data_IF_503977180879
#
_entry.id   IF_503977180879
#
_cell.length_a   1.000
_cell.length_b   1.000
_cell.length_c   1.000
_cell.angle_alpha   90.00
_cell.angle_beta   90.00
_cell.angle_gamma   90.00
#
_symmetry.space_group_name_H-M   'P 1'
#
loop_
_entity.id
_entity.type
_entity.pdbx_description
1 polymer ?
#
# COMPACT_ATOMS: atom_id res chain seq x y z
N UNK A 1 89.94 -7.89 -6.84
CA UNK A 1 88.81 -9.01 -6.48
C UNK A 1 87.94 -7.95 -7.41
N UNK A 2 87.43 -8.45 -8.57
CA UNK A 2 86.27 -9.12 -8.62
C UNK A 2 85.12 -9.10 -9.53
N UNK A 3 84.80 -8.52 -10.01
CA UNK A 3 83.69 -8.64 -11.22
C UNK A 3 82.51 -9.78 -10.75
N UNK A 4 81.25 -9.54 -11.10
CA UNK A 4 79.90 -9.91 -11.22
C UNK A 4 79.29 -10.49 -10.65
N UNK A 5 78.03 -10.13 -10.42
CA UNK A 5 77.32 -11.00 -11.37
C UNK A 5 75.62 -10.17 -11.10
N UNK A 6 74.82 -10.21 -12.21
CA UNK A 6 73.41 -10.54 -12.74
C UNK A 6 72.54 -11.78 -12.40
N UNK A 7 72.02 -11.47 -11.63
CA UNK A 7 71.16 -12.45 -11.79
C UNK A 7 69.24 -11.93 -11.85
N UNK A 8 68.76 -12.07 -13.32
CA UNK A 8 67.42 -11.85 -13.46
C UNK A 8 66.57 -13.31 -12.39
N UNK A 9 65.63 -12.95 -12.15
CA UNK A 9 64.74 -13.89 -11.96
C UNK A 9 63.27 -13.59 -11.80
N UNK A 10 62.58 -13.65 -12.69
CA UNK A 10 61.32 -13.37 -12.74
C UNK A 10 60.81 -14.35 -11.78
N UNK A 11 59.60 -13.29 -11.56
CA UNK A 11 58.56 -13.31 -10.24
C UNK A 11 57.16 -12.81 -10.29
N UNK A 12 56.53 -12.84 -11.21
CA UNK A 12 55.34 -12.77 -10.88
C UNK A 12 54.55 -11.14 -10.64
N UNK A 13 54.08 -10.29 -11.57
CA UNK A 13 53.39 -9.34 -11.37
C UNK A 13 51.78 -9.75 -10.85
N UNK A 14 52.04 -10.15 -9.80
CA UNK A 14 50.36 -10.84 -9.68
C UNK A 14 49.72 -9.45 -9.52
N UNK A 15 48.87 -8.84 -10.27
CA UNK A 15 48.13 -7.59 -9.94
C UNK A 15 47.32 -8.01 -9.02
N UNK A 16 47.68 -7.20 -7.66
CA UNK A 16 46.80 -7.01 -6.00
C UNK A 16 45.62 -6.05 -6.72
N UNK A 17 44.50 -7.04 -7.16
CA UNK A 17 43.22 -6.09 -7.06
C UNK A 17 42.86 -5.89 -5.57
N UNK A 18 42.91 -4.48 -5.55
CA UNK A 18 42.67 -3.76 -4.72
C UNK A 18 41.11 -3.61 -4.44
N UNK A 19 40.00 -4.77 -4.58
CA UNK A 19 38.96 -4.71 -4.16
C UNK A 19 38.56 -4.24 -2.78
N UNK A 20 37.77 -2.48 -2.76
CA UNK A 20 37.46 -2.18 -2.14
C UNK A 20 36.12 -2.79 -1.91
N UNK A 21 36.25 -3.52 -0.72
CA UNK A 21 34.47 -4.23 -0.58
C UNK A 21 33.79 -3.08 0.38
N UNK A 22 32.89 -2.40 0.08
CA UNK A 22 32.10 -1.08 0.76
C UNK A 22 31.18 -2.22 1.45
N UNK A 23 31.30 -2.22 2.65
CA UNK A 23 29.86 -3.16 3.46
C UNK A 23 29.06 -2.04 4.07
N UNK A 24 28.27 -2.45 3.06
CA UNK A 24 26.78 -1.37 3.04
C UNK A 24 26.02 -2.48 4.40
N UNK A 25 26.01 -1.83 5.50
CA UNK A 25 25.45 -2.52 6.60
C UNK A 25 23.75 -1.82 6.29
N UNK A 26 23.50 -2.81 5.55
CA UNK A 26 21.47 -2.52 5.65
C UNK A 26 21.05 -2.90 6.82
N UNK A 27 21.09 -1.59 7.74
CA UNK A 27 20.06 -1.59 9.02
C UNK A 27 18.77 -2.40 8.33
N UNK A 28 18.57 -3.65 8.70
CA UNK A 28 17.47 -4.55 9.04
C UNK A 28 16.64 -3.93 9.92
N UNK A 29 15.94 -2.89 10.02
CA UNK A 29 15.28 -2.28 10.51
C UNK A 29 13.80 -3.12 9.84
N UNK A 30 13.34 -4.06 10.02
CA UNK A 30 12.09 -4.87 9.80
C UNK A 30 11.13 -3.66 10.23
N UNK A 31 10.19 -2.83 8.63
CA UNK A 31 9.40 -2.02 9.27
C UNK A 31 8.72 -2.74 10.40
N UNK A 32 8.44 -2.00 11.55
CA UNK A 32 6.90 -2.47 12.44
C UNK A 32 5.70 -2.77 11.32
N UNK A 33 5.71 -3.87 11.09
CA UNK A 33 5.13 -3.30 9.57
C UNK A 33 3.45 -3.48 10.07
N UNK A 34 2.95 -2.36 9.50
CA UNK A 34 1.66 -2.46 9.74
C UNK A 34 1.16 -3.24 8.43
N UNK A 35 0.04 -4.06 8.96
CA UNK A 35 -0.53 -5.31 7.94
C UNK A 35 -1.68 -4.41 7.45
N UNK A 36 -1.90 -4.62 6.33
CA UNK A 36 -2.92 -3.75 5.45
C UNK A 36 -4.16 -5.03 4.74
N UNK A 37 -4.66 -4.81 4.66
CA UNK A 37 -5.91 -5.68 3.93
C UNK A 37 -6.85 -4.70 2.88
N UNK A 38 -7.47 -5.12 1.81
CA UNK A 38 -8.04 -4.20 0.72
C UNK A 38 -8.95 -4.97 0.32
N UNK A 39 -10.05 -4.40 0.14
CA UNK A 39 -11.63 -5.64 -0.11
C UNK A 39 -11.97 -4.74 -1.22
N UNK A 40 -12.51 -5.29 -2.57
CA UNK A 40 -13.05 -4.91 -3.64
C UNK A 40 -14.45 -5.10 -3.90
N UNK A 41 -15.52 -4.39 -3.25
CA UNK A 41 -16.67 -4.82 -2.63
C UNK A 41 -17.62 -4.94 -4.04
N UNK A 42 -17.81 -6.17 -4.80
CA UNK A 42 -18.69 -6.20 -6.23
C UNK A 42 -19.55 -7.10 -5.59
N UNK A 43 -19.91 -7.61 -4.80
CA UNK A 43 -20.99 -8.35 -4.28
C UNK A 43 -21.49 -8.43 -2.65
N UNK A 44 -22.41 -8.70 -2.34
CA UNK A 44 -22.88 -8.60 -1.04
C UNK A 44 -22.06 -9.77 -0.03
N UNK A 45 -21.57 -10.62 -0.74
CA UNK A 45 -20.67 -11.61 0.45
C UNK A 45 -18.92 -11.28 0.31
N UNK A 46 -18.77 -10.40 -0.81
CA UNK A 46 -17.62 -9.09 -0.39
C UNK A 46 -17.79 -7.84 0.73
N UNK A 47 -18.85 -7.66 0.45
CA UNK A 47 -19.27 -6.78 1.79
C UNK A 47 -19.43 -7.18 3.03
N UNK A 48 -19.85 -8.09 3.02
CA UNK A 48 -19.99 -8.90 4.42
C UNK A 48 -18.52 -9.28 5.10
N UNK A 49 -17.27 -10.01 3.94
CA UNK A 49 -15.91 -10.28 4.42
C UNK A 49 -15.36 -8.48 4.67
N UNK A 50 -15.61 -7.80 3.79
CA UNK A 50 -15.00 -6.49 4.72
C UNK A 50 -15.50 -5.64 5.35
N UNK A 51 -16.48 -5.78 6.13
CA UNK A 51 -17.91 -5.74 7.59
C UNK A 51 -16.73 -6.34 8.44
N UNK A 52 -16.65 -8.08 8.22
CA UNK A 52 -16.11 -8.71 9.34
C UNK A 52 -14.32 -7.95 9.51
N UNK A 53 -13.80 -8.00 8.65
CA UNK A 53 -12.58 -7.35 8.39
C UNK A 53 -12.43 -5.76 9.06
N UNK A 54 -13.41 -5.40 8.61
CA UNK A 54 -13.70 -4.00 9.61
C UNK A 54 -13.80 -4.15 11.05
N UNK A 55 -14.58 -4.64 11.46
CA UNK A 55 -14.91 -4.67 12.98
C UNK A 55 -13.87 -5.83 13.61
N UNK A 56 -12.96 -6.31 13.03
CA UNK A 56 -12.23 -7.38 13.66
C UNK A 56 -10.24 -7.15 13.29
N UNK A 57 -10.89 -5.77 12.48
CA UNK A 57 -9.25 -5.10 12.02
C UNK A 57 -7.73 -5.13 13.51
N UNK A 58 -8.39 -5.13 14.60
CA UNK A 58 -7.51 -5.30 15.16
C UNK A 58 -5.61 -4.10 15.23
N UNK A 59 -5.91 -3.17 14.49
CA UNK A 59 -4.25 -2.47 14.78
C UNK A 59 -4.17 -2.63 12.86
N UNK A 60 -4.72 -3.79 12.25
CA UNK A 60 -4.58 -3.77 10.62
C UNK A 60 -5.38 -2.11 10.35
N UNK A 61 -4.69 -1.65 9.48
CA UNK A 61 -5.06 -0.79 7.87
C UNK A 61 -6.08 -1.98 7.03
N UNK A 62 -7.60 -0.79 7.19
CA UNK A 62 -8.19 -2.41 6.34
C UNK A 62 -8.87 -0.95 5.17
N UNK A 63 -8.83 -1.35 4.19
CA UNK A 63 -9.37 -0.53 2.70
C UNK A 63 -10.54 -1.04 2.61
N UNK A 64 -11.32 -0.02 2.56
CA UNK A 64 -12.69 -0.90 1.19
C UNK A 64 -13.03 0.20 0.41
N UNK A 65 -12.77 -0.68 -1.12
CA UNK A 65 -13.11 0.20 -2.09
C UNK A 65 -14.87 -0.40 -2.56
N UNK A 66 -15.47 0.34 -2.81
CA UNK A 66 -17.18 0.40 -3.17
C UNK A 66 -17.65 1.09 -4.38
N UNK A 67 -18.25 0.71 -4.97
CA UNK A 67 -18.87 1.82 -6.29
C UNK A 67 -20.49 1.83 -6.26
N UNK A 68 -20.78 3.28 -6.32
CA UNK A 68 -22.63 3.65 -6.45
C UNK A 68 -22.61 4.53 -7.33
N UNK A 69 -23.71 4.78 -7.64
CA UNK A 69 -24.61 5.95 -8.19
C UNK A 69 -24.92 7.36 -7.39
N UNK A 70 -24.92 8.46 -7.87
CA UNK A 70 -25.83 9.85 -6.98
C UNK A 70 -27.22 9.31 -7.69
N UNK A 71 -27.65 9.27 -6.74
CA UNK A 71 -29.13 8.97 -6.97
C UNK A 71 -30.08 10.30 -6.43
N UNK A 72 -29.75 11.42 -5.56
CA UNK A 72 -30.19 12.54 -5.36
C UNK A 72 -29.66 13.60 -5.72
N UNK A 73 -30.27 15.10 -5.78
CA UNK A 73 -29.12 16.23 -5.77
C UNK A 73 -28.77 16.58 -4.58
N UNK A 74 -29.34 16.14 -3.55
CA UNK A 74 -29.03 16.50 -1.97
C UNK A 74 -27.58 15.14 -2.02
N UNK A 75 -26.73 14.52 -3.15
CA UNK A 75 -25.78 13.46 -2.84
C UNK A 75 -25.92 12.62 -2.14
N UNK A 76 -27.65 11.92 -2.23
CA UNK A 76 -27.63 11.00 -1.67
C UNK A 76 -27.14 9.75 -2.66
N UNK A 77 -27.03 8.53 -2.73
CA UNK A 77 -26.27 7.64 -2.88
C UNK A 77 -26.54 5.98 -2.72
N UNK A 78 -26.56 5.25 -3.62
CA UNK A 78 -26.94 3.92 -3.77
C UNK A 78 -25.47 3.01 -4.24
N UNK A 79 -25.10 1.75 -3.22
CA UNK A 79 -23.95 1.36 -4.05
C UNK A 79 -24.11 0.33 -5.01
N UNK A 80 -23.99 -0.26 -5.32
CA UNK A 80 -24.00 -1.67 -6.58
C UNK A 80 -24.53 -3.17 -5.84
N UNK A 81 -24.10 -3.19 -4.69
CA UNK A 81 -24.13 -4.00 -3.70
C UNK A 81 -25.84 -4.01 -2.84
N UNK A 82 -25.83 -2.55 -3.10
CA UNK A 82 -26.81 -2.64 -1.88
C UNK A 82 -26.39 -1.31 -1.09
N UNK A 83 -27.05 -0.66 -0.40
CA UNK A 83 -26.65 0.23 0.73
C UNK A 83 -26.55 1.67 0.76
N UNK A 84 -26.96 2.77 1.24
CA UNK A 84 -26.81 3.87 1.44
C UNK A 84 -25.47 4.64 1.36
N UNK A 85 -25.15 5.65 0.30
CA UNK A 85 -23.62 6.11 1.00
C UNK A 85 -23.96 8.11 0.90
N UNK A 86 -23.61 8.69 1.72
CA UNK A 86 -23.74 10.09 1.26
C UNK A 86 -22.55 10.80 0.69
N UNK A 87 -22.69 11.24 -0.34
CA UNK A 87 -21.73 11.84 -1.32
C UNK A 87 -21.40 13.56 -1.20
N UNK A 88 -20.03 14.13 -1.69
CA UNK A 88 -20.19 15.41 -1.27
C UNK A 88 -20.97 16.42 -2.52
N UNK A 89 -21.72 17.49 -2.13
CA UNK A 89 -22.41 18.23 -3.06
C UNK A 89 -22.17 18.54 -4.25
N UNK A 90 -20.68 18.45 -4.41
CA UNK A 90 -20.15 18.66 -6.04
C UNK A 90 -20.54 17.36 -6.87
N UNK A 91 -20.76 16.44 -6.27
CA UNK A 91 -21.39 15.27 -7.23
C UNK A 91 -22.86 15.29 -7.38
N UNK A 92 -23.12 14.96 -8.45
CA UNK A 92 -24.64 15.53 -9.28
C UNK A 92 -24.77 13.99 -9.64
N UNK A 93 -26.66 14.24 -9.65
CA UNK A 93 -27.47 12.93 -9.73
C UNK A 93 -27.27 12.58 -11.00
N UNK A 94 -26.74 11.28 -10.92
CA UNK A 94 -25.96 10.07 -12.21
C UNK A 94 -24.72 9.67 -12.53
N UNK A 95 -24.04 10.34 -11.46
CA UNK A 95 -22.65 10.02 -11.41
C UNK A 95 -22.32 8.73 -10.66
N UNK A 96 -21.21 8.26 -11.75
CA UNK A 96 -21.08 6.98 -11.41
C UNK A 96 -19.58 7.21 -10.03
N UNK A 97 -19.19 6.84 -9.18
CA UNK A 97 -18.45 7.06 -8.06
C UNK A 97 -17.82 6.10 -7.59
N UNK A 98 -16.27 5.78 -8.15
CA UNK A 98 -15.37 4.59 -7.16
C UNK A 98 -14.99 5.47 -5.68
N UNK A 99 -15.39 4.89 -4.11
CA UNK A 99 -15.05 5.35 -2.97
C UNK A 99 -13.91 4.49 -2.21
N UNK A 100 -13.08 4.89 -2.00
CA UNK A 100 -11.86 4.12 -1.15
C UNK A 100 -12.12 4.86 0.00
N UNK A 101 -12.38 3.90 1.23
CA UNK A 101 -12.63 4.10 2.74
C UNK A 101 -10.84 3.83 3.51
N UNK A 102 -10.83 4.02 4.03
CA UNK A 102 -9.72 3.68 4.77
C UNK A 102 -9.69 3.94 6.11
N UNK A 103 -10.26 2.72 6.92
CA UNK A 103 -10.44 2.79 8.30
C UNK A 103 -9.17 3.08 9.68
N UNK A 104 -9.69 3.82 10.80
CA UNK A 104 -8.53 4.43 11.70
C UNK A 104 -8.23 2.60 12.29
N UNK A 105 -7.21 2.22 11.93
CA UNK A 105 -6.25 1.03 12.72
C UNK A 105 -6.47 0.75 14.47
N UNK A 106 -7.09 2.25 15.18
CA UNK A 106 -7.15 1.89 16.87
C UNK A 106 -7.98 2.17 16.97
N UNK A 107 -9.08 1.85 16.59
CA UNK A 107 -10.37 1.43 16.99
C UNK A 107 -10.86 0.35 15.85
N UNK A 108 -11.95 -0.55 16.77
CA UNK A 108 -12.73 -1.17 15.75
C UNK A 108 -13.88 -1.04 15.15
N UNK A 109 -14.55 -0.09 15.13
CA UNK A 109 -16.03 0.87 15.11
C UNK A 109 -15.73 0.94 12.97
N UNK A 110 -16.75 0.55 12.21
CA UNK A 110 -17.27 0.63 11.00
C UNK A 110 -17.67 1.57 10.56
N UNK A 111 -17.76 2.84 11.73
CA UNK A 111 -17.49 4.47 11.19
C UNK A 111 -16.71 5.14 11.02
N UNK A 112 -15.61 4.51 11.64
CA UNK A 112 -14.35 5.65 12.06
C UNK A 112 -13.56 5.20 10.87
N UNK A 113 -13.52 6.14 10.03
CA UNK A 113 -12.90 5.98 9.17
C UNK A 113 -11.34 7.15 8.77
N UNK A 114 -10.60 7.50 8.73
CA UNK A 114 -9.45 8.01 8.91
C UNK A 114 -9.62 9.26 7.31
N UNK A 115 -9.63 8.15 6.20
CA UNK A 115 -9.65 9.02 4.93
C UNK A 115 -11.01 8.68 3.96
N UNK A 116 -11.41 9.47 3.25
CA UNK A 116 -12.17 8.64 2.46
C UNK A 116 -11.76 9.76 0.85
N UNK A 117 -11.82 8.94 -0.14
CA UNK A 117 -11.71 9.35 -1.53
C UNK A 117 -12.91 9.28 -2.37
N UNK A 118 -13.43 9.93 -3.08
CA UNK A 118 -14.53 9.43 -4.00
C UNK A 118 -13.94 9.95 -5.48
N UNK A 119 -14.35 9.22 -6.67
CA UNK A 119 -13.20 9.64 -7.93
C UNK A 119 -14.57 9.00 -8.74
N UNK A 120 -15.05 10.07 -9.80
CA UNK A 120 -15.91 9.72 -11.13
C UNK A 120 -15.33 9.26 -11.85
N UNK A 121 -15.96 7.88 -12.24
CA UNK A 121 -16.26 6.76 -13.12
C UNK A 121 -16.78 7.26 -14.05
N UNK A 122 -16.18 6.51 -15.49
CA UNK A 122 -16.97 6.11 -16.64
C UNK A 122 -17.83 4.74 -16.76
#
# INVERSE_FOLDING_TARGET
MLNRMIKVMCGVVCGMMITSSSMVTTDTVKPTGFETETYYVKSQADYERSADAITHRNGKIVIQVVQGTVISDNGDGELDTGGYIKYDADLKQGDRVETVLIYNPATNFDDDMMYRADTLIK
#
